data_IF_770844901939
#
_entry.id   IF_770844901939
#
_cell.length_a   1.000
_cell.length_b   1.000
_cell.length_c   1.000
_cell.angle_alpha   90.00
_cell.angle_beta   90.00
_cell.angle_gamma   90.00
#
_symmetry.space_group_name_H-M   'P 1'
#
loop_
_entity.id
_entity.type
_entity.pdbx_description
1 polymer ?
#
# COMPACT_ATOMS: atom_id res chain seq x y z
N UNK A 1 -28.80 -49.76 -0.86
CA UNK A 1 -29.22 -48.30 -0.12
C UNK A 1 -28.39 -47.52 0.15
N UNK A 2 -28.56 -46.69 -0.83
CA UNK A 2 -27.80 -45.00 -0.61
C UNK A 2 -26.51 -45.08 -1.11
N UNK A 3 -25.89 -43.99 -1.76
CA UNK A 3 -24.41 -43.64 -2.43
C UNK A 3 -23.68 -42.96 -1.27
N UNK A 4 -22.24 -42.89 -1.58
CA UNK A 4 -20.91 -42.15 -1.01
C UNK A 4 -21.55 -40.49 -1.30
N UNK A 5 -21.91 -39.61 -0.39
CA UNK A 5 -21.33 -37.90 -0.74
C UNK A 5 -19.65 -37.56 -0.16
N UNK A 6 -19.64 -36.40 -0.99
CA UNK A 6 -18.39 -35.87 -0.88
C UNK A 6 -18.44 -34.12 -0.65
N UNK A 7 -17.83 -33.44 -0.45
CA UNK A 7 -17.20 -32.02 -0.06
C UNK A 7 -17.41 -31.41 1.57
N UNK A 8 -16.49 -30.44 1.90
CA UNK A 8 -15.89 -29.94 1.23
C UNK A 8 -14.94 -29.49 2.70
N UNK A 9 -13.59 -29.02 2.62
CA UNK A 9 -12.66 -27.81 2.89
C UNK A 9 -11.46 -27.69 2.03
N UNK A 10 -11.71 -26.52 1.31
CA UNK A 10 -11.94 -25.25 2.17
C UNK A 10 -10.84 -24.69 2.00
N UNK A 11 -9.36 -24.71 0.82
CA UNK A 11 -9.56 -23.69 0.16
C UNK A 11 -8.47 -22.14 0.53
N UNK A 12 -7.97 -22.19 1.21
CA UNK A 12 -7.32 -20.76 1.32
C UNK A 12 -5.82 -20.30 1.38
N UNK A 13 -5.29 -21.71 0.86
CA UNK A 13 -3.28 -21.58 0.84
C UNK A 13 -3.44 -21.62 -1.18
N UNK A 14 -4.82 -21.96 -1.56
CA UNK A 14 -4.74 -22.22 -3.43
C UNK A 14 -4.87 -20.66 -4.10
N UNK A 15 -4.68 -19.89 -3.57
CA UNK A 15 -4.34 -18.55 -4.56
C UNK A 15 -3.30 -18.35 -4.71
N UNK A 16 -2.11 -18.45 -3.58
CA UNK A 16 -1.15 -18.07 -4.11
C UNK A 16 -0.15 -19.34 -4.51
N UNK A 17 -0.56 -20.79 -4.81
CA UNK A 17 0.43 -21.02 -5.23
C UNK A 17 -0.23 -21.54 -7.15
N UNK A 18 -1.49 -21.03 -7.03
CA UNK A 18 -1.99 -21.37 -8.48
C UNK A 18 -1.71 -20.33 -9.14
N UNK A 19 -1.30 -19.57 -8.76
CA UNK A 19 -0.34 -18.33 -10.32
C UNK A 19 0.87 -18.85 -10.12
N UNK A 20 1.57 -20.13 -9.56
CA UNK A 20 2.69 -20.06 -10.27
C UNK A 20 3.03 -21.36 -11.02
N UNK A 21 1.65 -22.37 -11.20
CA UNK A 21 2.02 -23.18 -11.93
C UNK A 21 0.90 -23.22 -13.12
N UNK A 22 0.77 -22.20 -13.87
CA UNK A 22 0.16 -22.78 -15.09
C UNK A 22 1.24 -21.90 -16.47
N UNK A 23 2.52 -21.72 -16.31
CA UNK A 23 3.00 -20.94 -17.54
C UNK A 23 4.68 -22.07 -17.90
N UNK A 24 4.25 -23.56 -17.91
CA UNK A 24 5.70 -24.34 -18.42
C UNK A 24 5.22 -24.20 -19.84
N UNK A 25 6.03 -23.36 -20.45
CA UNK A 25 5.92 -23.25 -22.02
C UNK A 25 5.57 -21.75 -22.54
N UNK A 26 6.39 -21.21 -23.24
CA UNK A 26 7.02 -20.00 -23.49
C UNK A 26 7.45 -19.07 -23.27
N UNK A 27 8.11 -18.50 -23.53
CA UNK A 27 9.30 -16.93 -23.07
C UNK A 27 8.68 -16.23 -23.84
N UNK A 28 7.57 -15.54 -23.39
CA UNK A 28 7.22 -13.88 -24.49
C UNK A 28 7.67 -12.85 -23.52
N UNK A 29 8.02 -11.52 -24.30
CA UNK A 29 8.13 -10.78 -23.72
C UNK A 29 7.73 -10.34 -22.55
N UNK A 30 7.93 -10.60 -21.03
CA UNK A 30 7.00 -10.47 -19.76
C UNK A 30 6.03 -9.49 -19.84
N UNK A 31 5.12 -9.37 -19.70
CA UNK A 31 3.59 -8.53 -19.58
C UNK A 31 4.33 -7.42 -18.84
N UNK A 32 4.02 -6.22 -18.63
CA UNK A 32 3.99 -5.11 -17.92
C UNK A 32 3.32 -5.43 -16.79
N UNK A 33 1.96 -6.36 -16.82
CA UNK A 33 0.95 -6.30 -15.97
C UNK A 33 2.08 -7.60 -14.71
N UNK A 34 2.45 -8.23 -15.09
CA UNK A 34 3.03 -9.28 -14.54
C UNK A 34 4.53 -8.41 -13.94
N UNK A 35 5.43 -7.73 -14.61
CA UNK A 35 6.18 -6.77 -14.05
C UNK A 35 5.46 -6.30 -12.56
N UNK A 36 4.49 -5.42 -13.33
CA UNK A 36 4.15 -4.63 -11.77
C UNK A 36 3.93 -5.73 -10.67
N UNK A 37 2.69 -6.70 -10.83
CA UNK A 37 2.44 -7.82 -9.52
C UNK A 37 4.01 -8.06 -9.15
N UNK A 38 4.97 -8.21 -9.80
CA UNK A 38 6.47 -8.69 -9.18
C UNK A 38 6.93 -8.10 -8.38
N UNK A 39 7.08 -6.71 -8.66
CA UNK A 39 7.79 -5.62 -8.04
C UNK A 39 6.70 -4.85 -6.79
N UNK A 40 5.31 -5.57 -6.68
CA UNK A 40 4.17 -5.06 -5.82
C UNK A 40 4.51 -6.01 -4.78
N UNK A 41 4.46 -7.45 -5.14
CA UNK A 41 4.97 -8.97 -4.46
C UNK A 41 6.62 -8.50 -3.53
N UNK A 42 7.15 -7.89 -4.28
CA UNK A 42 8.88 -8.02 -3.59
C UNK A 42 8.49 -6.33 -2.52
N UNK A 43 7.52 -5.36 -2.67
CA UNK A 43 7.47 -4.67 -1.59
C UNK A 43 6.47 -5.00 0.06
N UNK A 44 5.90 -6.39 -0.28
CA UNK A 44 4.93 -6.43 0.66
C UNK A 44 3.78 -6.33 0.28
N UNK A 45 2.61 -6.91 0.85
CA UNK A 45 1.44 -6.98 1.05
C UNK A 45 0.00 -5.42 1.40
N UNK A 46 1.32 -5.03 2.42
CA UNK A 46 1.01 -3.82 3.12
C UNK A 46 1.10 -2.65 1.96
N UNK A 47 1.96 -2.62 1.12
CA UNK A 47 2.61 -1.40 0.39
C UNK A 47 1.51 -0.72 -0.71
N UNK A 48 1.13 0.62 -0.58
CA UNK A 48 0.77 1.22 -1.30
C UNK A 48 0.99 2.07 -2.08
N UNK A 49 1.20 2.51 -3.33
CA UNK A 49 2.16 2.44 -4.81
C UNK A 49 1.13 3.45 -5.61
N UNK A 50 2.00 4.34 -6.94
CA UNK A 50 1.24 5.16 -7.35
C UNK A 50 2.19 4.81 -8.82
N UNK A 51 1.74 5.20 -9.96
CA UNK A 51 1.93 5.05 -11.11
C UNK A 51 3.72 5.62 -11.59
N UNK A 52 4.15 5.87 -10.66
CA UNK A 52 5.56 6.87 -10.83
C UNK A 52 6.50 5.26 -10.06
N UNK A 53 6.27 4.76 -9.58
CA UNK A 53 7.02 3.90 -8.65
C UNK A 53 7.28 2.96 -9.67
N UNK A 54 6.37 3.31 -11.15
CA UNK A 54 6.31 2.21 -12.13
C UNK A 54 6.84 2.36 -12.98
N UNK A 55 7.88 4.06 -13.08
CA UNK A 55 8.02 4.51 -14.33
C UNK A 55 9.53 3.98 -14.92
N UNK A 56 10.52 3.44 -14.32
CA UNK A 56 11.91 2.65 -14.78
C UNK A 56 11.78 1.55 -16.27
N UNK A 57 10.38 0.98 -15.97
CA UNK A 57 9.70 0.08 -16.55
C UNK A 57 9.26 -0.40 -18.01
N UNK A 58 8.39 0.52 -17.67
CA UNK A 58 7.04 1.07 -18.61
C UNK A 58 7.06 2.81 -19.32
N UNK A 59 6.45 2.77 -20.43
CA UNK A 59 6.03 4.08 -20.39
C UNK A 59 4.84 4.13 -19.44
N UNK A 60 4.50 5.68 -19.39
CA UNK A 60 3.71 6.31 -18.26
C UNK A 60 1.74 5.68 -18.65
N UNK A 61 1.88 5.52 -19.97
CA UNK A 61 0.69 4.91 -21.22
C UNK A 61 0.73 3.70 -20.66
N UNK A 62 1.06 2.83 -20.69
CA UNK A 62 1.14 1.52 -20.74
C UNK A 62 1.38 0.94 -19.07
N UNK A 63 1.61 1.68 -18.31
CA UNK A 63 1.90 1.54 -16.70
C UNK A 63 -0.27 2.20 -16.40
N UNK A 64 -0.24 2.94 -16.68
CA UNK A 64 -1.54 3.65 -16.68
C UNK A 64 -2.96 2.32 -16.90
N UNK A 65 -2.57 1.73 -18.44
CA UNK A 65 -3.63 0.87 -18.84
C UNK A 65 -3.06 0.08 -18.17
N UNK A 66 -2.21 -0.97 -17.59
CA UNK A 66 -1.80 -2.02 -16.48
C UNK A 66 -2.29 -2.23 -15.44
N UNK A 67 -2.29 -1.07 -14.62
CA UNK A 67 -3.25 -0.32 -13.12
C UNK A 67 -4.25 -0.52 -13.44
N UNK A 68 -5.06 -0.35 -14.66
CA UNK A 68 -6.65 -0.17 -14.69
C UNK A 68 -6.82 -1.18 -15.14
N UNK A 69 -6.27 -2.32 -15.86
CA UNK A 69 -6.71 -3.78 -15.68
C UNK A 69 -6.50 -4.30 -14.66
N UNK A 70 -5.82 -4.27 -13.75
CA UNK A 70 -5.43 -5.26 -12.62
C UNK A 70 -6.35 -4.85 -11.71
N UNK A 71 -6.77 -3.68 -11.51
CA UNK A 71 -7.81 -2.93 -10.76
C UNK A 71 -9.16 -3.31 -11.03
N UNK A 72 -9.57 -3.06 -12.51
CA UNK A 72 -10.81 -4.14 -12.63
C UNK A 72 -11.13 -5.63 -12.78
N UNK A 73 -9.87 -6.41 -12.71
CA UNK A 73 -9.31 -7.42 -12.20
C UNK A 73 -10.01 -7.70 -10.60
N UNK A 74 -10.07 -6.69 -9.54
CA UNK A 74 -9.57 -6.93 -8.38
C UNK A 74 -8.38 -7.36 -7.60
N UNK A 75 -7.50 -7.03 -8.06
CA UNK A 75 -6.11 -7.47 -7.81
C UNK A 75 -5.84 -6.82 -7.37
N UNK A 76 -6.04 -5.37 -7.68
CA UNK A 76 -5.32 -3.70 -7.12
C UNK A 76 -6.72 -3.04 -6.84
N UNK A 77 -6.82 -2.08 -5.74
CA UNK A 77 -8.00 -1.37 -5.44
C UNK A 77 -7.24 -0.44 -5.38
N UNK A 78 -8.24 0.92 -5.95
CA UNK A 78 -7.66 2.17 -6.41
C UNK A 78 -7.98 3.02 -5.71
N UNK A 79 -7.24 3.58 -4.22
CA UNK A 79 -7.86 4.07 -2.90
C UNK A 79 -8.26 5.14 -3.15
N UNK A 80 -7.25 5.79 -4.40
CA UNK A 80 -7.69 7.76 -4.51
C UNK A 80 -7.31 7.44 -5.56
N UNK A 81 -7.69 9.23 -6.61
CA UNK A 81 -6.43 9.01 -8.00
C UNK A 81 -5.16 9.37 -8.26
N UNK A 82 -4.53 8.15 -8.56
CA UNK A 82 -3.05 7.73 -8.89
C UNK A 82 -2.51 7.11 -8.08
N UNK A 83 -3.45 6.38 -6.32
CA UNK A 83 -2.49 5.90 -5.47
C UNK A 83 -3.56 4.26 -5.62
N UNK A 84 -2.90 3.47 -5.33
CA UNK A 84 -3.29 1.64 -5.39
C UNK A 84 -2.77 0.95 -4.10
N UNK A 85 -3.45 0.31 -3.73
CA UNK A 85 -2.94 -0.68 -2.59
C UNK A 85 -3.50 -2.09 -2.88
N UNK A 86 -2.95 -3.37 -2.57
CA UNK A 86 -3.66 -4.07 -2.01
C UNK A 86 -4.19 -4.54 -1.72
N UNK A 87 -5.76 -5.21 -1.83
CA UNK A 87 -7.09 -5.28 -1.29
C UNK A 87 -7.04 -6.60 -0.09
N UNK A 88 -6.86 -6.27 1.23
CA UNK A 88 -6.60 -6.91 2.28
C UNK A 88 -8.03 -7.91 3.05
N UNK A 89 -8.46 -8.93 2.43
CA UNK A 89 -9.79 -9.41 3.30
C UNK A 89 -9.52 -9.80 4.63
N UNK A 90 -10.26 -9.56 5.54
CA UNK A 90 -10.53 -9.99 7.00
C UNK A 90 -11.84 -11.10 7.07
N UNK A 91 -11.02 -12.26 7.35
CA UNK A 91 -11.81 -13.40 7.83
C UNK A 91 -12.82 -12.94 8.95
N UNK A 92 -12.20 -12.51 10.01
CA UNK A 92 -12.88 -11.70 10.83
C UNK A 92 -14.39 -10.44 10.85
N UNK A 93 -13.89 -10.17 10.06
CA UNK A 93 -14.96 -8.83 9.64
C UNK A 93 -15.72 -9.19 7.93
N UNK A 94 -15.74 -10.38 7.53
CA UNK A 94 -16.17 -11.30 6.47
C UNK A 94 -15.97 -9.61 5.36
N UNK A 95 -15.29 -8.91 5.60
CA UNK A 95 -15.22 -7.28 4.46
C UNK A 95 -13.88 -6.99 4.38
N UNK A 96 -13.40 -6.51 3.43
CA UNK A 96 -12.23 -5.57 2.90
C UNK A 96 -11.62 -4.50 3.77
N UNK A 97 -10.50 -4.66 4.27
CA UNK A 97 -10.06 -3.88 5.32
C UNK A 97 -9.93 -2.77 5.04
N UNK A 98 -9.84 -1.64 5.57
CA UNK A 98 -9.55 -0.12 5.42
C UNK A 98 -7.96 0.05 4.70
N UNK A 99 -7.64 0.96 3.53
CA UNK A 99 -6.38 1.05 3.11
C UNK A 99 -5.40 1.20 4.91
N UNK A 100 -4.30 1.30 4.27
CA UNK A 100 -3.16 1.10 5.38
C UNK A 100 -2.62 2.66 5.05
N UNK A 101 -3.20 3.90 5.63
CA UNK A 101 -2.78 4.87 5.68
C UNK A 101 -1.62 5.19 5.65
N UNK A 102 -0.93 5.24 6.50
CA UNK A 102 0.89 5.16 6.81
C UNK A 102 1.35 4.84 5.24
N UNK A 103 0.86 3.82 4.46
CA UNK A 103 1.21 3.17 3.21
C UNK A 103 1.13 4.13 2.22
N UNK A 104 -0.38 4.55 2.38
CA UNK A 104 -0.57 5.70 1.32
C UNK A 104 -0.03 7.32 1.38
N UNK A 105 0.36 7.55 2.33
CA UNK A 105 1.05 8.69 2.91
C UNK A 105 2.57 8.81 2.21
N UNK A 106 2.92 7.57 2.55
CA UNK A 106 4.40 6.91 2.07
C UNK A 106 4.74 7.18 0.64
N UNK A 107 2.82 6.43 -0.11
CA UNK A 107 3.32 6.58 -1.75
C UNK A 107 3.24 7.81 -2.10
N UNK A 108 2.07 8.73 -1.08
CA UNK A 108 1.91 10.75 -1.74
C UNK A 108 3.92 11.28 -1.81
N UNK A 109 4.26 10.82 -0.56
CA UNK A 109 5.37 11.01 -0.63
C UNK A 109 7.07 11.03 -1.74
N UNK A 110 6.75 9.76 -1.83
CA UNK A 110 7.58 9.62 -2.91
C UNK A 110 7.31 9.33 -4.46
N UNK A 111 5.84 9.96 -4.76
CA UNK A 111 5.05 10.49 -5.80
C UNK A 111 5.74 12.05 -6.11
N UNK A 112 5.69 13.17 -4.96
CA UNK A 112 5.84 14.07 -5.27
C UNK A 112 7.22 14.15 -4.85
N UNK A 113 7.79 13.85 -3.91
CA UNK A 113 9.29 14.10 -3.51
C UNK A 113 9.44 14.72 -2.27
N UNK A 114 8.60 14.11 -1.22
CA UNK A 114 8.12 14.95 -0.36
C UNK A 114 9.18 14.18 1.23
N UNK A 115 9.69 14.60 2.07
CA UNK A 115 10.20 13.83 3.47
C UNK A 115 8.90 14.43 4.15
N UNK A 116 8.38 13.21 4.35
CA UNK A 116 7.21 12.93 5.57
C UNK A 116 8.10 12.46 7.30
N UNK A 117 7.19 12.87 8.20
CA UNK A 117 7.43 12.76 9.51
C UNK A 117 5.58 11.97 10.72
N UNK A 118 5.06 10.83 10.91
CA UNK A 118 4.14 11.38 11.75
C UNK A 118 3.99 11.73 12.52
N UNK A 119 2.96 12.77 13.01
CA UNK A 119 2.98 13.90 13.81
C UNK A 119 1.54 13.53 14.97
N UNK A 120 1.76 14.19 16.24
CA UNK A 120 0.83 13.61 17.29
C UNK A 120 0.17 12.24 17.40
N UNK A 121 -1.06 12.21 17.60
CA UNK A 121 -1.92 10.89 17.68
C UNK A 121 -1.38 9.95 16.27
N UNK A 122 -1.08 10.33 15.54
CA UNK A 122 -0.37 9.06 14.15
C UNK A 122 0.85 8.88 14.69
N UNK A 123 1.90 9.55 15.56
CA UNK A 123 3.39 9.26 15.37
C UNK A 123 2.72 8.18 16.92
N UNK A 124 2.03 8.30 17.96
CA UNK A 124 2.51 7.67 19.23
C UNK A 124 1.20 5.96 18.68
N UNK A 125 0.14 6.12 17.64
CA UNK A 125 -0.30 4.92 17.35
C UNK A 125 0.47 4.11 16.50
N UNK A 126 1.32 4.60 15.44
CA UNK A 126 2.64 3.87 14.88
C UNK A 126 3.59 3.41 16.02
N UNK A 127 3.81 4.12 16.43
CA UNK A 127 5.02 3.81 17.71
C UNK A 127 4.32 2.68 18.78
N UNK A 128 3.08 1.98 18.80
CA UNK A 128 2.59 1.63 19.52
C UNK A 128 2.26 1.95 21.25
N UNK A 129 2.90 3.19 21.13
CA UNK A 129 2.65 4.20 22.64
C UNK A 129 1.07 4.33 22.84
N UNK A 130 0.16 4.31 21.89
CA UNK A 130 -1.77 4.36 21.52
C UNK A 130 -2.01 3.61 20.86
N UNK A 131 -3.21 2.48 21.58
CA UNK A 131 -4.40 2.23 20.89
C UNK A 131 -5.55 2.36 20.31
N UNK A 132 -5.46 4.17 20.19
CA UNK A 132 -6.60 5.06 19.59
C UNK A 132 -6.18 4.81 18.41
N UNK A 133 -7.30 4.26 17.53
CA UNK A 133 -7.11 4.89 16.12
C UNK A 133 -7.67 6.37 15.88
N UNK A 134 -6.54 7.19 15.25
CA UNK A 134 -6.65 8.51 15.20
C UNK A 134 -8.05 9.11 13.94
N UNK A 135 -9.45 9.97 14.10
CA UNK A 135 -10.01 9.94 13.26
C UNK A 135 -8.93 10.82 12.02
N UNK A 136 -8.01 11.28 12.32
CA UNK A 136 -6.88 12.61 11.25
C UNK A 136 -5.94 11.45 11.17
N UNK A 137 -5.04 11.11 10.20
CA UNK A 137 -3.87 11.03 9.81
C UNK A 137 -2.86 12.47 9.89
N UNK A 138 -1.76 12.66 10.44
CA UNK A 138 -1.17 13.77 10.59
C UNK A 138 0.02 13.55 10.44
N UNK A 139 0.63 14.49 9.32
CA UNK A 139 1.82 14.02 8.88
C UNK A 139 2.82 15.64 8.83
N UNK A 140 3.98 15.90 9.38
CA UNK A 140 4.85 16.80 9.11
C UNK A 140 5.23 16.68 7.78
N UNK A 141 5.39 17.64 6.88
CA UNK A 141 5.59 17.18 5.39
C UNK A 141 7.01 18.71 4.91
N UNK A 142 8.18 18.52 4.01
CA UNK A 142 8.73 20.07 3.85
C UNK A 142 8.14 20.17 2.06
N UNK A 143 6.97 19.25 1.81
CA UNK A 143 5.95 19.72 1.00
C UNK A 143 4.81 20.85 1.28
N UNK A 144 4.30 21.27 0.41
CA UNK A 144 2.55 22.00 0.46
C UNK A 144 1.89 21.48 1.45
N UNK A 145 1.32 22.13 2.26
CA UNK A 145 0.26 21.86 3.24
C UNK A 145 -1.33 21.01 2.07
N UNK A 146 -1.68 19.92 2.52
CA UNK A 146 -2.42 19.01 1.69
C UNK A 146 -3.19 18.59 2.54
N UNK A 147 -4.64 18.49 1.68
CA UNK A 147 -5.63 17.07 2.66
C UNK A 147 -6.11 16.19 1.53
N UNK A 148 -6.12 15.09 1.89
CA UNK A 148 -6.73 13.79 1.11
C UNK A 148 -7.77 13.09 2.00
N UNK A 149 -8.93 12.80 1.56
CA UNK A 149 -9.79 12.35 2.21
C UNK A 149 -9.05 10.77 1.37
N UNK A 150 -9.47 9.29 2.71
CA UNK A 150 -9.20 7.94 1.93
C UNK A 150 -9.74 7.33 2.67
N UNK A 151 -10.92 7.00 2.01
CA UNK A 151 -12.04 6.25 2.41
C UNK A 151 -12.77 7.13 3.34
N UNK A 152 -13.08 7.17 4.57
CA UNK A 152 -13.42 8.18 5.61
C UNK A 152 -12.67 8.97 6.73
N UNK A 153 -11.15 8.82 6.32
CA UNK A 153 -10.13 9.09 7.33
C UNK A 153 -9.41 10.29 6.75
N UNK A 154 -9.39 11.44 7.04
CA UNK A 154 -8.81 12.63 6.72
C UNK A 154 -7.19 12.54 6.85
N UNK A 155 -5.96 12.38 5.66
CA UNK A 155 -5.03 11.97 5.73
C UNK A 155 -4.72 13.47 5.37
N UNK A 156 -3.90 14.32 6.42
CA UNK A 156 -3.18 15.74 6.43
C UNK A 156 -2.08 15.40 6.34
N UNK A 157 -1.32 16.31 4.99
CA UNK A 157 0.48 16.71 5.52
C UNK A 157 0.36 18.28 5.66
N UNK A 158 1.41 18.76 6.76
CA UNK A 158 1.10 19.93 7.26
C UNK A 158 2.91 20.31 6.80
N UNK A 159 2.82 21.41 6.03
CA UNK A 159 4.24 22.24 5.91
C UNK A 159 5.12 22.32 7.07
N UNK A 160 6.57 21.76 7.19
CA UNK A 160 7.49 22.32 8.38
C UNK A 160 8.47 22.58 7.39
N UNK A 161 9.26 23.51 8.07
CA UNK A 161 10.61 24.09 7.28
C UNK A 161 11.62 22.52 7.91
N UNK A 162 11.98 22.33 6.88
CA UNK A 162 13.28 21.47 7.20
C UNK A 162 14.12 21.21 8.53
N UNK A 163 14.55 22.57 8.80
CA UNK A 163 15.34 22.69 10.12
C UNK A 163 14.27 22.44 11.03
N UNK A 164 13.55 22.49 11.13
CA UNK A 164 12.41 22.33 12.06
C UNK A 164 11.82 21.06 12.12
N UNK A 165 11.60 20.40 11.19
CA UNK A 165 10.92 18.59 11.42
C UNK A 165 12.11 17.69 11.33
N UNK A 166 13.04 18.13 11.80
CA UNK A 166 14.42 16.87 12.51
C UNK A 166 14.27 15.66 11.17
N UNK A 167 14.43 16.08 10.23
CA UNK A 167 14.69 15.26 8.88
C UNK A 167 16.12 14.58 8.88
N UNK A 168 16.85 15.19 9.39
CA UNK A 168 18.35 14.98 9.62
C UNK A 168 18.27 13.23 10.28
N UNK A 169 17.18 12.58 10.86
CA UNK A 169 17.53 11.50 12.02
C UNK A 169 17.10 10.23 11.01
N UNK A 170 16.91 10.01 9.92
CA UNK A 170 16.49 8.82 8.93
C UNK A 170 18.04 7.98 8.64
N UNK A 171 18.90 8.81 8.65
CA UNK A 171 20.20 7.64 9.12
C UNK A 171 21.37 7.97 10.60
N UNK A 172 20.24 8.31 11.70
CA UNK A 172 20.59 8.21 12.79
C UNK A 172 19.42 7.94 14.10
N UNK A 173 19.11 6.67 13.35
CA UNK A 173 18.09 5.18 14.53
C UNK A 173 18.09 5.73 15.72
N UNK A 174 16.91 5.96 16.08
CA UNK A 174 16.50 4.86 17.35
C UNK A 174 17.28 4.93 18.41
N UNK A 175 17.58 6.45 18.63
CA UNK A 175 18.34 5.82 20.32
C UNK A 175 18.01 6.95 21.42
N UNK A 176 17.88 6.82 22.34
CA UNK A 176 17.36 8.17 23.06
C UNK A 176 16.23 9.03 23.16
N UNK A 177 14.98 8.26 23.84
CA UNK A 177 14.05 9.05 24.28
C UNK A 177 13.48 8.04 25.35
N UNK A 178 14.11 7.87 26.18
CA UNK A 178 13.74 6.71 27.25
C UNK A 178 14.75 6.43 28.15
N UNK A 179 15.50 7.73 28.94
CA UNK A 179 15.95 7.47 30.43
C UNK A 179 15.62 9.26 30.93
#
# INVERSE_FOLDING_TARGET
MFLPDSHSGGCFVRIHWYFFLQFQGMNPVESIENQILEQIEQNGTAWAFTPKDFSRMASRQAVDLALHRLARKGTIRRVMRGVYDIPRPSQLLQQTLSPNLDSVANALARRFGWRIQPSGATALNLLGLSTQVPGRTTYLSDGPNRKYLVGNTELVFQHTAVKEAGFKLRESELLVQGL
#
